data_IF_081566863075
#
_entry.id   IF_081566863075
#
_cell.length_a   1.000
_cell.length_b   1.000
_cell.length_c   1.000
_cell.angle_alpha   90.00
_cell.angle_beta   90.00
_cell.angle_gamma   90.00
#
_symmetry.space_group_name_H-M   'P 1'
#
loop_
_entity.id
_entity.type
_entity.pdbx_description
1 polymer ?
#
# COMPACT_ATOMS: atom_id res chain seq x y z
N UNK A 1 74.58 16.61 26.60
CA UNK A 1 74.10 16.88 24.94
C UNK A 1 72.81 16.09 25.48
N UNK A 2 71.33 17.28 25.94
CA UNK A 2 69.83 16.76 26.20
C UNK A 2 68.99 16.66 24.74
N UNK A 3 69.05 15.66 24.15
CA UNK A 3 67.76 15.80 23.44
C UNK A 3 66.60 15.88 23.58
N UNK A 4 65.92 17.09 23.45
CA UNK A 4 64.41 17.46 23.16
C UNK A 4 63.56 16.55 22.62
N UNK A 5 62.95 15.94 22.67
CA UNK A 5 61.57 15.21 22.04
C UNK A 5 60.50 15.99 22.25
N UNK A 6 60.45 16.49 20.43
CA UNK A 6 58.83 17.47 20.20
C UNK A 6 58.28 16.11 19.69
N UNK A 7 57.08 16.34 20.70
CA UNK A 7 55.75 15.28 21.10
C UNK A 7 54.82 16.07 19.51
N UNK A 8 54.20 15.67 18.68
CA UNK A 8 53.83 16.74 17.91
C UNK A 8 51.96 16.34 17.99
N UNK A 9 50.99 16.56 18.72
CA UNK A 9 49.99 16.09 19.00
C UNK A 9 48.96 16.70 17.20
N UNK A 10 48.94 15.86 17.12
CA UNK A 10 47.50 15.31 15.70
C UNK A 10 46.06 15.95 16.27
N UNK A 11 45.52 16.79 16.02
CA UNK A 11 44.36 17.34 16.41
C UNK A 11 43.54 17.02 15.39
N UNK A 12 42.83 15.79 15.48
CA UNK A 12 42.21 14.86 14.59
C UNK A 12 40.56 16.07 14.48
N UNK A 13 40.65 17.07 13.22
CA UNK A 13 38.84 17.96 13.50
C UNK A 13 38.61 16.91 12.58
N UNK A 14 37.54 16.89 13.43
CA UNK A 14 36.26 15.77 12.90
C UNK A 14 34.89 16.87 12.48
N UNK A 15 35.40 17.14 11.05
CA UNK A 15 34.53 17.98 10.32
C UNK A 15 32.77 17.29 10.66
N UNK A 16 31.77 18.15 11.04
CA UNK A 16 30.83 17.54 11.43
C UNK A 16 30.22 17.39 10.25
N UNK A 17 29.70 16.28 9.34
CA UNK A 17 29.34 15.43 8.68
C UNK A 17 28.02 15.96 8.28
N UNK A 18 28.06 17.09 7.32
CA UNK A 18 26.77 18.18 6.73
C UNK A 18 25.98 16.93 6.22
N UNK A 19 24.59 16.58 7.15
CA UNK A 19 23.65 15.81 6.07
C UNK A 19 22.97 16.34 4.91
N UNK A 20 23.14 15.59 4.45
CA UNK A 20 23.09 15.74 2.94
C UNK A 20 21.78 16.04 3.11
N UNK A 21 21.27 17.16 2.50
CA UNK A 21 19.98 17.88 2.62
C UNK A 21 19.52 16.22 1.74
N UNK A 22 18.33 15.86 2.03
CA UNK A 22 17.83 14.40 1.25
C UNK A 22 16.74 15.27 -0.37
N UNK A 23 17.61 14.67 -1.15
CA UNK A 23 17.09 15.56 -2.45
C UNK A 23 15.51 15.27 -2.47
N UNK A 24 14.87 15.92 -3.18
CA UNK A 24 12.94 16.08 -2.80
C UNK A 24 12.76 15.44 -4.47
N UNK A 25 12.13 14.10 -3.99
CA UNK A 25 11.66 13.53 -5.35
C UNK A 25 9.99 13.65 -5.27
N UNK A 26 9.70 13.69 -6.73
CA UNK A 26 8.21 13.95 -6.69
C UNK A 26 7.58 12.62 -7.17
N UNK A 27 6.72 11.95 -6.29
CA UNK A 27 5.95 10.91 -6.33
C UNK A 27 5.01 11.15 -7.58
N UNK A 28 4.97 9.98 -8.62
CA UNK A 28 3.68 10.71 -10.09
C UNK A 28 2.47 9.83 -9.75
N UNK A 29 2.12 9.80 -8.72
CA UNK A 29 0.98 8.86 -8.02
C UNK A 29 0.89 8.83 -6.58
N UNK A 30 -0.46 8.72 -6.00
CA UNK A 30 -0.57 9.24 -4.78
C UNK A 30 0.13 7.08 -4.13
N UNK A 31 0.04 6.76 -4.89
CA UNK A 31 0.97 5.18 -3.91
C UNK A 31 2.35 5.60 -3.98
N UNK A 32 2.95 6.19 -5.51
CA UNK A 32 4.53 6.71 -5.47
C UNK A 32 4.71 7.21 -4.14
N UNK A 33 4.17 8.55 -4.00
CA UNK A 33 4.26 9.56 -2.74
C UNK A 33 4.13 8.73 -1.43
N UNK A 34 3.33 8.12 -1.42
CA UNK A 34 3.03 7.78 -0.14
C UNK A 34 4.58 6.37 0.26
N UNK A 35 4.79 6.03 -0.93
CA UNK A 35 6.08 5.02 -0.86
C UNK A 35 7.30 5.16 -0.46
N UNK A 36 7.47 7.17 -1.06
CA UNK A 36 8.84 7.89 -0.67
C UNK A 36 8.39 8.06 0.83
N UNK A 37 7.55 8.47 0.91
CA UNK A 37 6.53 9.16 2.75
C UNK A 37 7.03 7.82 3.63
N UNK A 38 6.93 6.80 3.41
CA UNK A 38 6.76 5.74 4.10
C UNK A 38 8.50 5.19 4.42
N UNK A 39 8.91 5.83 3.29
CA UNK A 39 10.57 5.45 3.45
C UNK A 39 11.88 6.47 4.49
N UNK A 40 10.99 8.09 3.34
CA UNK A 40 11.35 9.16 4.25
C UNK A 40 10.65 10.34 4.29
N UNK A 41 9.70 10.61 5.50
CA UNK A 41 8.75 11.82 4.79
C UNK A 41 9.32 12.69 4.49
N UNK A 42 10.62 13.12 4.07
CA UNK A 42 11.47 14.48 3.94
C UNK A 42 11.95 14.18 2.26
N UNK A 43 11.85 13.30 1.86
CA UNK A 43 11.87 12.85 0.27
C UNK A 43 10.92 13.38 -0.47
N UNK A 44 9.27 13.50 -0.06
CA UNK A 44 8.42 14.14 -0.95
C UNK A 44 8.44 15.55 -0.88
N UNK A 45 7.96 16.37 -2.20
CA UNK A 45 8.16 17.53 -2.55
C UNK A 45 6.76 18.29 -2.05
N UNK A 46 5.44 17.37 -2.03
CA UNK A 46 3.92 17.44 -2.01
C UNK A 46 3.13 16.27 -1.77
N UNK A 47 2.02 16.43 -1.97
CA UNK A 47 0.92 15.30 -2.51
C UNK A 47 0.03 15.43 -3.40
N UNK A 48 -0.21 14.44 -4.24
CA UNK A 48 -1.14 14.18 -4.98
C UNK A 48 -2.53 14.92 -5.56
N UNK A 49 -2.92 15.32 -4.60
CA UNK A 49 -4.18 15.87 -4.65
C UNK A 49 -4.54 15.83 -2.98
N UNK A 50 -5.83 16.06 -2.71
CA UNK A 50 -6.18 16.13 -0.90
C UNK A 50 -6.39 14.88 -0.35
N UNK A 51 -5.52 14.99 0.86
CA UNK A 51 -5.36 13.90 2.02
C UNK A 51 -6.95 13.70 2.65
N UNK A 52 -7.25 12.47 3.07
CA UNK A 52 -8.09 11.92 3.39
C UNK A 52 -8.66 11.98 5.45
N UNK A 53 -9.18 11.83 5.63
CA UNK A 53 -9.45 12.07 7.28
C UNK A 53 -8.56 10.89 7.92
N UNK A 54 -8.62 9.60 7.24
CA UNK A 54 -8.26 8.25 7.75
C UNK A 54 -6.87 8.58 7.52
N UNK A 55 -6.37 8.99 6.29
CA UNK A 55 -4.88 9.05 5.88
C UNK A 55 -4.20 9.96 6.83
N UNK A 56 -4.55 11.14 7.32
CA UNK A 56 -4.36 12.51 7.74
C UNK A 56 -3.63 12.27 9.40
N UNK A 57 -4.87 11.15 10.14
CA UNK A 57 -4.69 10.70 11.09
C UNK A 57 -3.04 10.42 11.40
N UNK A 58 -2.62 9.54 10.65
CA UNK A 58 -1.21 8.90 10.56
C UNK A 58 -0.07 9.99 10.30
N UNK A 59 0.04 10.93 9.66
CA UNK A 59 0.61 12.13 8.94
C UNK A 59 0.58 13.28 10.10
N UNK A 60 1.93 13.49 10.03
CA UNK A 60 2.46 14.76 11.02
C UNK A 60 2.22 16.21 10.54
N UNK A 61 2.17 16.96 11.38
CA UNK A 61 1.54 18.15 10.84
C UNK A 61 2.34 19.01 9.22
N UNK A 62 3.50 18.87 10.03
CA UNK A 62 4.43 19.73 9.04
C UNK A 62 4.27 19.04 7.46
N UNK A 63 3.98 17.19 7.79
CA UNK A 63 3.69 17.23 6.27
C UNK A 63 2.49 17.60 5.45
N UNK A 64 1.16 17.56 6.93
CA UNK A 64 0.06 18.34 5.64
C UNK A 64 0.41 19.36 5.26
N UNK A 65 0.94 20.30 5.39
CA UNK A 65 1.38 21.54 5.23
C UNK A 65 1.86 21.57 3.84
N UNK A 66 2.40 20.54 3.41
CA UNK A 66 2.91 20.34 1.66
C UNK A 66 2.19 20.43 0.28
N UNK A 67 2.52 20.98 -0.59
CA UNK A 67 1.79 21.42 -1.27
C UNK A 67 1.31 20.38 -2.31
N UNK A 68 0.01 20.65 -2.92
CA UNK A 68 -0.52 19.88 -3.52
C UNK A 68 0.10 19.70 -5.29
N UNK A 69 0.70 18.46 -5.45
CA UNK A 69 1.84 18.76 -6.82
C UNK A 69 1.15 18.07 -7.71
N UNK A 70 0.05 17.42 -7.85
CA UNK A 70 -0.73 16.50 -8.93
C UNK A 70 -0.30 15.36 -8.89
N UNK A 71 -0.61 14.47 -9.57
CA UNK A 71 -0.43 13.39 -9.94
C UNK A 71 -1.19 12.86 -11.49
N UNK A 72 -0.57 11.86 -12.31
CA UNK A 72 -1.14 11.16 -13.58
C UNK A 72 -1.94 9.98 -12.96
N UNK A 73 -2.79 9.86 -11.43
CA UNK A 73 -3.59 9.36 -11.40
C UNK A 73 -4.35 9.36 -10.00
N UNK A 74 -5.91 9.08 -9.97
CA UNK A 74 -6.31 9.30 -8.61
C UNK A 74 -7.63 10.89 -8.89
N UNK A 75 -7.65 11.59 -7.88
CA UNK A 75 -8.45 12.35 -7.45
C UNK A 75 -7.62 13.69 -7.35
N UNK A 76 -6.76 13.73 -7.93
CA UNK A 76 -5.44 15.28 -8.02
C UNK A 76 -6.02 15.89 -9.26
N UNK A 77 -5.03 16.73 -9.12
CA UNK A 77 -4.87 17.60 -10.44
C UNK A 77 -3.97 16.94 -11.46
N UNK A 78 -4.05 17.08 -12.79
CA UNK A 78 -2.97 16.46 -13.69
C UNK A 78 -1.67 17.33 -12.87
N UNK A 79 -0.40 16.21 -13.05
CA UNK A 79 0.81 17.38 -12.90
C UNK A 79 1.32 18.83 -13.05
N UNK A 80 1.04 19.58 -12.63
CA UNK A 80 1.35 21.04 -13.16
C UNK A 80 2.82 21.21 -13.21
N UNK A 81 3.51 20.85 -14.64
CA UNK A 81 4.97 20.94 -15.19
C UNK A 81 5.53 22.63 -14.40
N UNK A 82 4.77 23.57 -14.08
CA UNK A 82 5.72 24.40 -13.97
C UNK A 82 5.62 24.70 -12.54
N UNK A 83 5.04 23.61 -11.58
CA UNK A 83 5.16 23.38 -9.91
C UNK A 83 6.61 22.65 -9.96
N UNK A 84 6.62 21.59 -11.42
CA UNK A 84 7.63 20.56 -10.80
C UNK A 84 8.79 21.64 -11.27
N UNK A 85 9.24 22.58 -12.09
CA UNK A 85 10.27 23.20 -12.49
C UNK A 85 10.21 24.05 -11.51
N UNK A 86 9.22 24.91 -10.83
CA UNK A 86 9.70 25.76 -10.18
C UNK A 86 10.53 25.55 -8.68
N UNK A 87 9.87 24.19 -8.18
CA UNK A 87 10.33 23.59 -7.28
C UNK A 87 11.91 22.75 -7.38
N UNK A 88 12.25 22.79 -8.74
CA UNK A 88 13.63 22.09 -8.83
C UNK A 88 13.81 21.09 -9.03
N UNK A 89 13.21 20.34 -9.19
CA UNK A 89 13.16 18.50 -9.33
C UNK A 89 13.30 18.15 -9.93
N UNK A 90 14.83 17.35 -9.52
CA UNK A 90 15.62 16.49 -10.39
C UNK A 90 15.05 15.11 -10.28
N UNK A 91 14.63 14.56 -9.93
CA UNK A 91 14.36 13.22 -9.88
C UNK A 91 12.77 13.02 -9.11
N UNK A 92 11.98 11.75 -9.97
CA UNK A 92 11.16 11.02 -10.05
C UNK A 92 10.35 10.21 -9.10
N UNK A 93 9.83 9.39 -8.85
CA UNK A 93 9.70 8.19 -8.69
C UNK A 93 8.16 7.60 -9.86
N UNK A 94 8.30 6.84 -10.48
CA UNK A 94 6.68 6.49 -11.04
C UNK A 94 7.05 4.95 -10.88
N UNK A 95 5.59 4.12 -10.05
CA UNK A 95 5.22 2.73 -10.14
C UNK A 95 4.98 2.74 -11.18
N UNK A 96 5.15 1.70 -12.42
CA UNK A 96 5.14 1.20 -13.59
C UNK A 96 4.14 -0.17 -13.34
N UNK A 97 3.04 -0.07 -14.46
CA UNK A 97 2.17 -1.66 -14.64
C UNK A 97 2.19 -1.70 -15.96
N UNK A 98 3.46 -1.17 -16.82
CA UNK A 98 3.23 -1.48 -18.40
C UNK A 98 1.68 -0.63 -18.97
N UNK A 99 1.09 0.62 -18.56
CA UNK A 99 0.16 1.15 -19.01
C UNK A 99 0.55 2.51 -19.99
N UNK A 100 0.03 2.69 -20.67
CA UNK A 100 0.24 3.87 -21.52
C UNK A 100 0.60 4.90 -20.39
N UNK A 101 -0.56 5.38 -19.90
CA UNK A 101 -0.36 6.06 -18.54
C UNK A 101 1.03 5.95 -17.92
N UNK A 102 1.56 5.18 -17.71
CA UNK A 102 2.94 4.97 -17.08
C UNK A 102 3.89 5.19 -18.07
N UNK A 103 3.87 5.15 -19.27
CA UNK A 103 4.70 5.48 -20.53
C UNK A 103 5.06 7.10 -20.56
N UNK A 104 3.61 7.88 -20.82
CA UNK A 104 3.13 9.20 -20.61
C UNK A 104 3.98 9.87 -19.50
N UNK A 105 3.83 9.38 -18.44
CA UNK A 105 4.49 9.60 -17.31
C UNK A 105 5.69 10.28 -17.13
N UNK A 106 6.75 8.83 -17.78
CA UNK A 106 7.81 8.39 -17.97
C UNK A 106 8.58 9.48 -18.93
N UNK A 107 7.77 9.30 -19.86
CA UNK A 107 8.15 10.56 -20.97
C UNK A 107 8.34 11.86 -20.66
N UNK A 108 6.61 12.31 -20.00
CA UNK A 108 7.53 13.79 -19.68
C UNK A 108 8.26 14.72 -18.52
N UNK A 109 7.81 13.23 -17.60
CA UNK A 109 9.25 13.92 -16.67
C UNK A 109 10.60 13.89 -17.05
N UNK A 110 11.13 12.88 -18.12
CA UNK A 110 12.54 12.80 -18.81
C UNK A 110 12.59 13.72 -19.52
N UNK A 111 11.41 14.36 -20.46
CA UNK A 111 11.35 15.23 -21.62
C UNK A 111 11.76 16.62 -20.59
N UNK A 112 11.26 16.63 -19.25
CA UNK A 112 11.54 17.75 -18.51
C UNK A 112 13.18 17.84 -17.93
N UNK A 113 13.86 17.13 -18.12
CA UNK A 113 15.08 16.52 -17.37
C UNK A 113 15.16 16.28 -16.18
N UNK A 114 14.08 15.13 -16.10
CA UNK A 114 13.77 14.38 -14.66
C UNK A 114 14.52 13.40 -14.56
N UNK A 115 15.12 12.58 -13.73
CA UNK A 115 15.51 11.46 -13.94
C UNK A 115 14.47 10.65 -12.98
N UNK A 116 14.32 9.55 -13.58
CA UNK A 116 13.27 8.96 -13.78
C UNK A 116 13.14 7.53 -12.90
N UNK A 117 12.89 7.31 -11.69
CA UNK A 117 13.40 5.89 -10.72
C UNK A 117 12.09 5.24 -11.14
N UNK A 118 12.41 3.83 -11.82
CA UNK A 118 10.68 3.53 -12.47
C UNK A 118 10.76 1.90 -11.43
N UNK A 119 9.52 1.70 -10.95
CA UNK A 119 9.57 0.52 -10.08
C UNK A 119 8.33 -0.40 -10.07
N UNK A 120 8.16 -1.48 -10.56
CA UNK A 120 6.81 -2.43 -10.50
C UNK A 120 6.70 -2.66 -9.29
N UNK A 121 5.12 -2.28 -9.11
CA UNK A 121 4.83 -2.72 -7.56
C UNK A 121 3.36 -2.88 -8.15
N UNK A 122 2.77 -4.24 -8.19
CA UNK A 122 1.70 -4.82 -8.94
C UNK A 122 1.68 -6.54 -8.33
N UNK A 123 2.29 -6.63 -7.73
CA UNK A 123 2.78 -7.95 -6.60
C UNK A 123 3.00 -7.56 -5.48
N UNK A 124 2.66 -8.39 -4.67
CA UNK A 124 3.33 -8.14 -3.08
C UNK A 124 5.03 -8.27 -3.46
N UNK A 125 5.33 -9.20 -4.45
CA UNK A 125 6.29 -9.89 -4.70
C UNK A 125 7.69 -8.04 -4.72
N UNK A 126 6.63 -7.79 -6.01
CA UNK A 126 7.15 -6.49 -6.64
C UNK A 126 7.44 -5.63 -6.08
N UNK A 127 6.62 -5.27 -4.55
CA UNK A 127 6.88 -4.28 -3.63
C UNK A 127 8.22 -4.86 -2.53
N UNK A 128 8.51 -5.81 -2.66
CA UNK A 128 9.71 -6.03 -2.26
C UNK A 128 10.93 -5.51 -2.59
N UNK A 129 11.24 -5.79 -3.94
CA UNK A 129 12.23 -5.11 -4.56
C UNK A 129 12.24 -3.84 -5.12
N UNK A 130 10.90 -3.27 -5.66
CA UNK A 130 10.95 -1.80 -5.40
C UNK A 130 11.02 -0.94 -4.12
N UNK A 131 11.02 -1.68 -2.84
CA UNK A 131 11.96 -1.18 -1.72
C UNK A 131 13.33 -0.78 -2.22
N UNK A 132 14.09 -2.13 -2.29
CA UNK A 132 15.19 -1.89 -2.67
C UNK A 132 16.36 -1.34 -3.46
N UNK A 133 15.31 -1.07 -4.50
CA UNK A 133 15.83 -0.13 -5.94
C UNK A 133 15.58 1.04 -5.34
N UNK A 134 14.61 1.67 -4.94
CA UNK A 134 14.34 2.98 -4.33
C UNK A 134 15.54 3.24 -3.23
N UNK A 135 16.02 2.00 -2.62
CA UNK A 135 16.66 2.53 -1.31
C UNK A 135 18.10 2.73 -1.92
N UNK A 136 18.06 2.28 -3.37
CA UNK A 136 20.24 2.49 -3.95
C UNK A 136 20.22 3.85 -4.36
N UNK A 137 18.50 3.64 -5.46
CA UNK A 137 18.71 5.11 -5.96
C UNK A 137 18.76 6.31 -5.04
N UNK A 138 18.35 6.40 -3.82
CA UNK A 138 18.06 7.72 -2.60
C UNK A 138 18.48 7.64 -2.06
N UNK A 139 19.28 6.67 -1.60
CA UNK A 139 20.81 6.18 -0.36
C UNK A 139 20.05 6.64 0.74
N UNK A 140 19.07 5.23 1.07
CA UNK A 140 17.89 5.22 2.21
C UNK A 140 18.10 3.90 2.04
N UNK A 141 19.18 3.13 1.90
CA UNK A 141 19.13 1.32 1.90
C UNK A 141 18.48 0.82 2.89
N UNK A 142 19.50 1.16 4.37
CA UNK A 142 19.58 0.73 5.80
C UNK A 142 17.31 1.16 5.91
N UNK A 143 16.86 2.31 5.80
CA UNK A 143 15.45 2.08 5.59
C UNK A 143 14.63 1.08 4.66
N UNK A 144 15.24 0.78 3.78
CA UNK A 144 13.70 0.06 2.66
C UNK A 144 14.54 -0.95 2.72
N UNK A 145 15.59 -1.91 3.51
CA UNK A 145 15.72 -2.81 3.69
C UNK A 145 15.10 -3.51 5.13
N UNK A 146 15.12 -2.60 5.92
CA UNK A 146 13.60 -2.88 6.97
C UNK A 146 12.53 -3.04 6.26
N UNK A 147 11.91 -2.20 5.54
CA UNK A 147 10.19 -2.35 4.80
C UNK A 147 10.48 -3.85 4.19
N UNK A 148 11.42 -4.02 3.24
CA UNK A 148 11.64 -5.44 2.56
C UNK A 148 11.47 -6.42 3.27
N UNK A 149 13.03 -6.45 4.47
CA UNK A 149 12.99 -7.79 5.44
C UNK A 149 10.93 -7.47 5.94
N UNK A 150 10.53 -6.64 6.94
CA UNK A 150 9.51 -7.14 7.14
C UNK A 150 7.90 -7.53 6.25
N UNK A 151 8.57 -7.20 4.71
CA UNK A 151 7.28 -7.66 3.61
C UNK A 151 7.79 -9.11 3.18
N UNK A 152 9.07 -9.38 3.51
CA UNK A 152 9.52 -11.25 2.94
C UNK A 152 8.93 -11.61 4.12
N UNK A 153 9.22 -11.41 5.62
CA UNK A 153 8.50 -12.69 6.44
C UNK A 153 7.24 -12.11 6.79
N UNK A 154 6.44 -11.19 5.98
CA UNK A 154 5.16 -11.16 6.38
C UNK A 154 4.42 -12.55 5.60
N UNK A 155 5.26 -12.53 4.22
CA UNK A 155 5.08 -13.67 2.84
C UNK A 155 5.14 -14.65 3.32
N UNK A 156 6.57 -14.95 4.01
CA UNK A 156 6.87 -16.25 4.45
C UNK A 156 5.48 -16.73 5.49
N UNK A 157 5.81 -16.06 7.16
CA UNK A 157 4.20 -16.36 7.68
C UNK A 157 3.13 -16.50 7.00
N UNK A 158 2.92 -16.02 6.00
CA UNK A 158 1.73 -15.83 5.35
C UNK A 158 1.26 -17.66 4.31
N UNK A 159 2.63 -17.91 4.30
CA UNK A 159 2.86 -19.27 3.03
C UNK A 159 2.82 -20.66 4.37
N UNK A 160 3.62 -20.00 5.35
CA UNK A 160 3.30 -20.97 6.56
C UNK A 160 2.11 -21.30 7.18
N UNK A 161 0.96 -20.37 7.45
CA UNK A 161 -0.01 -20.48 7.55
C UNK A 161 -1.08 -21.20 6.56
N UNK A 162 -0.85 -20.99 5.06
CA UNK A 162 -1.29 -21.77 4.60
C UNK A 162 -1.47 -22.87 3.68
N UNK A 163 0.16 -23.33 3.97
CA UNK A 163 1.12 -24.82 3.91
C UNK A 163 0.25 -25.95 3.74
N UNK A 164 -0.18 -26.84 3.28
CA UNK A 164 -1.01 -28.19 2.82
C UNK A 164 -2.09 -27.53 2.90
N UNK A 165 -2.77 -26.20 2.39
CA UNK A 165 -4.24 -26.01 2.48
C UNK A 165 -4.00 -26.77 1.02
N UNK A 166 -5.97 -27.07 0.98
CA UNK A 166 -6.66 -27.61 0.08
C UNK A 166 -7.30 -27.19 -0.85
N UNK A 167 -6.89 -26.94 -2.57
CA UNK A 167 -7.02 -26.11 -3.22
C UNK A 167 -8.99 -26.22 -3.41
N UNK A 168 -8.98 -27.72 -3.09
CA UNK A 168 -10.49 -27.79 -3.72
C UNK A 168 -11.25 -26.74 -2.70
N UNK A 169 -10.88 -26.91 -1.40
CA UNK A 169 -11.65 -25.64 -0.26
C UNK A 169 -11.63 -24.59 -0.40
N UNK A 170 -11.54 -23.82 -1.52
CA UNK A 170 -10.75 -22.09 -1.69
C UNK A 170 -12.61 -21.61 -2.16
N UNK A 171 -12.33 -20.68 -0.93
CA UNK A 171 -13.82 -19.84 -0.68
C UNK A 171 -14.38 -19.33 -1.95
N UNK A 172 -15.73 -19.37 -2.61
CA UNK A 172 -15.97 -18.37 -3.30
C UNK A 172 -16.29 -16.83 -2.91
N UNK A 173 -15.06 -15.62 -3.16
CA UNK A 173 -15.13 -14.49 -2.46
C UNK A 173 -15.62 -13.46 -3.68
N UNK A 174 -16.66 -12.38 -3.17
CA UNK A 174 -16.37 -11.29 -4.11
C UNK A 174 -16.42 -10.42 -3.05
N UNK A 175 -15.73 -9.28 -3.87
CA UNK A 175 -15.00 -8.12 -2.91
C UNK A 175 -16.06 -7.08 -3.35
N UNK A 176 -16.83 -6.53 -2.81
CA UNK A 176 -17.67 -5.50 -2.81
C UNK A 176 -16.69 -4.03 -2.19
N UNK A 177 -17.07 -3.29 -3.71
CA UNK A 177 -16.53 -1.96 -3.94
C UNK A 177 -17.32 -0.63 -4.46
N UNK A 178 -16.84 0.46 -4.26
CA UNK A 178 -18.03 1.56 -4.75
C UNK A 178 -18.86 1.50 -3.53
N UNK A 179 -19.58 2.62 -3.85
CA UNK A 179 -20.85 3.30 -3.04
C UNK A 179 -21.77 2.49 -2.76
N UNK A 180 -22.08 1.52 -3.79
CA UNK A 180 -23.13 0.64 -3.60
C UNK A 180 -22.92 -1.10 -3.15
N UNK A 181 -21.43 -1.45 -3.16
CA UNK A 181 -21.06 -2.51 -3.46
C UNK A 181 -21.17 -3.31 -4.31
N UNK A 182 -21.41 -2.62 -5.87
CA UNK A 182 -21.72 -3.56 -6.98
C UNK A 182 -20.52 -3.22 -7.87
N UNK A 183 -19.08 -2.50 -7.41
CA UNK A 183 -18.09 -2.96 -8.05
C UNK A 183 -17.38 -3.71 -7.26
N UNK A 184 -16.13 -4.79 -8.25
CA UNK A 184 -15.29 -5.43 -7.76
C UNK A 184 -14.13 -5.54 -8.53
N UNK A 185 -13.22 -6.28 -8.04
CA UNK A 185 -11.75 -6.45 -8.92
C UNK A 185 -11.97 -8.08 -9.70
N UNK A 186 -11.19 -8.24 -10.63
CA UNK A 186 -11.45 -9.45 -11.69
C UNK A 186 -10.63 -9.99 -11.28
N UNK A 187 -11.27 -11.21 -11.17
CA UNK A 187 -10.05 -12.90 -11.01
C UNK A 187 -9.14 -12.66 -12.43
N UNK A 188 -8.46 -13.50 -11.56
CA UNK A 188 -6.76 -13.56 -12.80
C UNK A 188 -6.10 -11.90 -12.92
N UNK A 189 -6.14 -11.23 -11.97
CA UNK A 189 -5.80 -9.71 -11.88
C UNK A 189 -4.64 -9.66 -10.41
N UNK A 190 -3.52 -8.67 -10.75
CA UNK A 190 -2.55 -8.69 -9.19
C UNK A 190 -3.18 -8.07 -8.40
N UNK A 191 -4.78 -7.45 -8.64
CA UNK A 191 -5.71 -7.28 -7.47
C UNK A 191 -6.30 -8.05 -6.87
N UNK A 192 -6.08 -9.57 -6.73
CA UNK A 192 -6.97 -10.17 -6.36
C UNK A 192 -5.69 -11.48 -5.60
N UNK A 193 -4.43 -10.51 -5.79
CA UNK A 193 -3.58 -11.41 -4.99
C UNK A 193 -3.30 -11.96 -4.07
N UNK A 194 -4.01 -10.80 -3.08
CA UNK A 194 -4.03 -11.66 -1.76
C UNK A 194 -5.42 -12.70 -1.42
N UNK A 195 -6.50 -12.58 -2.01
CA UNK A 195 -8.18 -13.42 -1.88
C UNK A 195 -7.39 -14.69 -1.94
N UNK A 196 -6.73 -14.41 -3.45
CA UNK A 196 -5.77 -15.95 -4.18
C UNK A 196 -5.10 -16.61 -2.98
N UNK A 197 -3.89 -15.95 -2.36
CA UNK A 197 -3.27 -16.28 -1.59
C UNK A 197 -3.36 -16.64 0.14
N UNK A 198 -5.09 -16.39 0.33
CA UNK A 198 -5.56 -16.45 1.74
C UNK A 198 -6.56 -17.43 1.44
N UNK A 199 -6.70 -18.20 0.33
CA UNK A 199 -7.17 -19.38 -0.07
C UNK A 199 -8.62 -19.00 -0.78
N UNK A 200 -8.78 -17.88 -0.97
CA UNK A 200 -10.20 -17.50 -1.96
C UNK A 200 -10.15 -17.74 -3.68
N UNK A 201 -10.80 -17.63 -4.22
CA UNK A 201 -11.14 -17.73 -5.28
C UNK A 201 -11.95 -16.62 -5.57
N UNK A 202 -11.47 -15.43 -6.45
CA UNK A 202 -12.70 -14.47 -6.84
C UNK A 202 -13.61 -14.82 -7.69
N UNK A 203 -15.15 -14.50 -7.59
CA UNK A 203 -16.48 -15.38 -8.30
C UNK A 203 -16.10 -14.12 -9.85
N UNK A 204 -15.57 -12.96 -9.97
CA UNK A 204 -16.27 -12.64 -10.86
C UNK A 204 -14.76 -12.39 -11.90
N UNK A 205 -15.60 -13.50 -13.44
CA UNK A 205 -14.58 -13.49 -14.30
C UNK A 205 -14.74 -12.15 -14.96
N UNK A 206 -13.70 -11.41 -15.77
CA UNK A 206 -13.44 -10.28 -16.53
C UNK A 206 -12.96 -11.12 -17.82
N UNK A 207 -12.93 -9.62 -18.86
CA UNK A 207 -12.51 -10.11 -20.06
C UNK A 207 -11.27 -9.89 -20.45
N UNK A 208 -10.29 -10.10 -21.07
CA UNK A 208 -8.79 -9.77 -20.89
C UNK A 208 -8.36 -8.34 -21.01
N UNK A 209 -7.91 -8.09 -19.80
CA UNK A 209 -7.52 -6.62 -19.92
C UNK A 209 -8.37 -5.51 -19.04
N UNK A 210 -9.61 -6.16 -18.16
CA UNK A 210 -10.09 -5.77 -17.06
C UNK A 210 -9.46 -5.82 -16.02
N UNK A 211 -9.48 -4.93 -15.04
CA UNK A 211 -9.04 -4.89 -13.39
C UNK A 211 -9.93 -5.00 -12.57
N UNK A 212 -11.14 -4.39 -12.86
CA UNK A 212 -12.57 -3.62 -12.48
C UNK A 212 -13.95 -4.29 -13.37
N UNK A 213 -15.05 -5.26 -12.89
CA UNK A 213 -16.28 -4.77 -13.34
C UNK A 213 -17.09 -4.40 -12.44
N UNK A 214 -18.46 -3.53 -12.72
CA UNK A 214 -19.04 -3.41 -12.35
C UNK A 214 -20.43 -4.59 -12.55
N UNK A 215 -20.94 -5.02 -11.68
CA UNK A 215 -22.06 -6.00 -11.61
C UNK A 215 -23.78 -5.54 -11.67
N UNK A 216 -24.64 -6.40 -12.22
CA UNK A 216 -25.43 -6.01 -11.27
C UNK A 216 -26.16 -6.99 -10.01
N UNK A 217 -27.05 -6.55 -9.57
CA UNK A 217 -27.23 -7.21 -8.24
C UNK A 217 -28.05 -8.79 -8.44
N UNK A 218 -28.17 -9.17 -9.55
CA UNK A 218 -28.59 -10.20 -10.22
C UNK A 218 -27.88 -10.92 -10.42
N UNK A 219 -26.56 -10.08 -11.20
CA UNK A 219 -25.42 -11.18 -11.14
C UNK A 219 -24.65 -11.81 -10.09
N UNK A 220 -24.31 -10.57 -8.84
CA UNK A 220 -24.30 -11.38 -8.06
C UNK A 220 -24.57 -12.58 -7.13
N UNK A 221 -26.49 -12.47 -7.15
CA UNK A 221 -26.66 -13.79 -6.63
C UNK A 221 -26.26 -15.01 -7.53
N UNK A 222 -26.29 -14.97 -8.61
CA UNK A 222 -25.70 -15.97 -9.54
C UNK A 222 -24.47 -16.38 -9.32
N UNK A 223 -23.68 -15.49 -9.08
CA UNK A 223 -22.34 -16.00 -8.50
C UNK A 223 -22.05 -16.42 -7.03
N UNK A 224 -22.99 -16.79 -6.48
CA UNK A 224 -23.49 -17.07 -4.99
C UNK A 224 -22.16 -17.22 -4.14
N UNK A 225 -21.90 -15.98 -3.82
CA UNK A 225 -20.08 -16.22 -3.04
C UNK A 225 -20.42 -17.29 -1.82
N UNK A 226 -19.70 -17.41 -0.84
CA UNK A 226 -19.30 -18.27 0.26
C UNK A 226 -19.16 -17.05 1.45
N UNK A 227 -18.36 -16.11 0.96
CA UNK A 227 -18.01 -15.01 1.66
C UNK A 227 -17.89 -13.65 0.62
N UNK A 228 -18.18 -12.87 1.37
CA UNK A 228 -18.27 -11.39 0.74
C UNK A 228 -17.13 -10.20 1.76
N UNK A 229 -16.03 -9.87 0.87
CA UNK A 229 -15.80 -9.02 1.67
C UNK A 229 -16.09 -7.38 1.68
N UNK A 230 -16.39 -6.31 2.20
CA UNK A 230 -16.64 -5.57 2.01
C UNK A 230 -15.35 -3.96 1.75
N UNK A 231 -15.27 -3.13 1.22
CA UNK A 231 -14.42 -2.08 1.50
C UNK A 231 -14.99 -0.63 2.34
N UNK A 232 -14.74 -0.84 3.48
CA UNK A 232 -15.44 -0.67 4.52
C UNK A 232 -15.20 0.97 4.60
N UNK A 233 -14.55 1.56 3.70
CA UNK A 233 -14.47 3.19 3.46
C UNK A 233 -15.23 4.06 2.57
N UNK A 234 -15.50 2.21 2.33
CA UNK A 234 -16.91 3.07 0.69
C UNK A 234 -17.96 2.79 1.07
N UNK A 235 -18.44 1.54 0.78
CA UNK A 235 -19.96 0.57 1.02
C UNK A 235 -19.84 0.44 2.37
N UNK A 236 -19.35 0.10 3.73
CA UNK A 236 -19.33 0.32 4.60
C UNK A 236 -20.14 -0.81 5.38
N UNK A 237 -21.06 -0.34 5.98
CA UNK A 237 -22.19 -1.22 6.79
C UNK A 237 -23.48 -1.17 5.79
N UNK A 238 -23.87 -0.55 4.88
CA UNK A 238 -25.14 -0.37 3.96
C UNK A 238 -25.72 -1.49 3.58
N UNK A 239 -24.88 -2.44 3.53
CA UNK A 239 -24.99 -4.15 3.40
C UNK A 239 -26.25 -4.68 4.64
N UNK A 240 -26.11 -4.23 5.80
CA UNK A 240 -27.29 -4.94 6.93
C UNK A 240 -28.30 -3.74 6.63
N UNK A 241 -28.73 -2.85 5.87
CA UNK A 241 -29.67 -1.89 6.27
C UNK A 241 -30.46 -2.24 5.12
N UNK A 242 -29.86 -2.36 3.73
CA UNK A 242 -30.36 -2.79 2.10
C UNK A 242 -31.11 -3.90 2.16
N UNK A 243 -32.35 -4.51 1.92
CA UNK A 243 -32.98 -5.97 1.81
C UNK A 243 -32.48 -6.40 0.84
N UNK A 244 -31.73 -6.09 -0.26
CA UNK A 244 -31.81 -6.46 -1.23
C UNK A 244 -29.91 -7.46 -0.79
N UNK A 245 -29.00 -7.07 -0.20
CA UNK A 245 -28.36 -7.93 0.49
C UNK A 245 -28.27 -8.76 1.19
N UNK A 246 -29.56 -8.46 2.11
CA UNK A 246 -30.21 -9.27 2.95
C UNK A 246 -30.28 -10.95 2.93
N UNK A 247 -30.84 -11.08 1.26
CA UNK A 247 -31.07 -12.42 0.80
C UNK A 247 -30.06 -13.39 0.55
N UNK A 248 -28.82 -12.41 0.06
CA UNK A 248 -27.94 -13.51 -0.01
C UNK A 248 -27.36 -14.06 0.80
N UNK A 249 -26.99 -15.65 0.66
CA UNK A 249 -26.25 -16.63 1.49
C UNK A 249 -25.22 -16.19 2.37
N UNK A 250 -24.16 -15.77 1.69
CA UNK A 250 -22.96 -15.18 2.73
C UNK A 250 -23.73 -14.31 3.40
N UNK A 251 -24.26 -13.46 3.52
CA UNK A 251 -25.18 -12.36 4.65
C UNK A 251 -25.46 -13.35 5.41
N UNK A 252 -26.60 -13.77 5.06
CA UNK A 252 -27.51 -14.91 6.00
C UNK A 252 -26.49 -15.66 7.03
N UNK A 253 -25.61 -15.99 6.72
CA UNK A 253 -24.63 -16.92 7.22
C UNK A 253 -23.41 -16.17 7.92
N UNK A 254 -23.54 -14.68 7.87
CA UNK A 254 -22.53 -13.76 8.56
C UNK A 254 -21.18 -14.29 7.87
N UNK A 255 -21.30 -14.50 6.90
CA UNK A 255 -19.84 -14.61 5.84
C UNK A 255 -19.60 -12.85 5.15
N UNK A 256 -19.88 -11.75 6.18
CA UNK A 256 -19.39 -10.59 5.41
C UNK A 256 -18.36 -9.79 6.57
N UNK A 257 -17.09 -9.42 5.81
CA UNK A 257 -16.02 -8.90 6.42
C UNK A 257 -15.71 -7.77 6.16
N UNK A 258 -15.60 -6.76 6.90
CA UNK A 258 -15.26 -5.39 6.41
C UNK A 258 -14.05 -5.38 6.67
N UNK A 259 -13.39 -4.93 5.55
CA UNK A 259 -11.68 -4.66 5.03
C UNK A 259 -11.28 -3.94 5.87
N UNK A 260 -10.14 -3.64 6.94
CA UNK A 260 -9.38 -2.32 7.34
C UNK A 260 -9.45 -1.81 6.48
N UNK A 261 -9.46 -0.46 6.61
CA UNK A 261 -9.30 0.46 5.39
C UNK A 261 -8.03 2.28 6.48
N UNK A 262 -7.35 1.63 7.02
CA UNK A 262 -6.94 2.71 8.06
C UNK A 262 -4.83 2.75 7.68
N UNK A 263 -4.17 3.31 7.08
CA UNK A 263 -4.50 4.38 6.31
C UNK A 263 -5.19 4.32 5.24
N UNK A 264 -5.11 3.15 4.43
CA UNK A 264 -5.58 3.01 2.90
C UNK A 264 -6.15 1.55 3.01
N UNK A 265 -6.64 1.04 2.38
CA UNK A 265 -7.30 0.06 2.20
C UNK A 265 -6.56 -1.58 2.10
N UNK A 266 -6.75 -2.50 2.81
CA UNK A 266 -5.70 -3.41 3.31
C UNK A 266 -5.43 -4.37 2.18
N UNK A 267 -6.28 -4.19 0.82
CA UNK A 267 -6.08 -5.55 0.08
C UNK A 267 -5.96 -4.63 -1.21
N UNK A 268 -6.69 -3.59 -1.84
CA UNK A 268 -7.17 -3.33 -3.06
C UNK A 268 -7.30 -1.24 -2.93
N UNK A 269 -7.67 -0.74 -3.69
CA UNK A 269 -7.89 0.67 -3.66
C UNK A 269 -7.16 1.48 -2.94
N UNK A 270 -5.76 1.72 -3.64
CA UNK A 270 -5.07 1.27 -4.26
C UNK A 270 -4.06 -0.10 -3.20
N UNK A 271 -4.05 -0.97 -4.70
CA UNK A 271 -3.49 -2.01 -3.87
C UNK A 271 -1.97 -1.86 -3.63
N UNK A 272 -1.19 -1.57 -2.23
CA UNK A 272 -0.40 -1.35 -2.15
C UNK A 272 0.45 -2.18 -0.73
N UNK A 273 1.72 -2.01 -0.22
CA UNK A 273 2.33 -2.52 0.79
C UNK A 273 0.61 -2.89 1.99
N UNK A 274 -0.11 -2.19 2.33
CA UNK A 274 -1.06 -2.37 3.21
C UNK A 274 -1.42 -4.27 3.28
N UNK A 275 -1.41 -4.93 2.25
CA UNK A 275 -1.55 -5.97 1.27
C UNK A 275 -0.51 -7.18 2.78
N UNK A 276 0.78 -6.51 3.03
CA UNK A 276 1.63 -7.22 3.81
C UNK A 276 0.57 -7.53 5.01
N UNK A 277 0.19 -6.97 5.77
CA UNK A 277 -0.75 -6.78 6.89
C UNK A 277 -1.66 -7.49 6.56
N UNK A 278 -2.84 -7.26 5.21
CA UNK A 278 -3.66 -7.88 4.66
C UNK A 278 -4.00 -8.74 4.28
N UNK A 279 -2.82 -9.43 4.04
CA UNK A 279 -2.84 -11.15 3.58
C UNK A 279 -3.30 -11.64 5.00
N UNK A 280 -2.36 -11.40 5.69
CA UNK A 280 -2.11 -12.30 7.44
C UNK A 280 -3.61 -12.05 8.25
N UNK A 281 -3.85 -10.83 8.13
CA UNK A 281 -5.49 -10.82 8.24
C UNK A 281 -6.61 -11.25 7.86
N UNK A 282 -6.64 -11.38 6.13
CA UNK A 282 -7.51 -11.83 5.51
C UNK A 282 -7.03 -14.05 5.98
N UNK A 283 -6.36 -14.47 6.02
CA UNK A 283 -6.24 -15.73 6.28
C UNK A 283 -6.65 -16.00 7.85
N UNK A 284 -6.18 -15.06 8.65
CA UNK A 284 -7.04 -15.30 10.32
C UNK A 284 -8.60 -15.06 9.74
N UNK A 285 -9.04 -14.31 9.07
CA UNK A 285 -10.43 -14.44 9.02
C UNK A 285 -11.01 -15.35 8.76
N UNK A 286 -10.78 -16.13 7.22
CA UNK A 286 -11.20 -16.71 6.27
C UNK A 286 -10.87 -18.14 7.09
N UNK A 287 -9.52 -18.24 7.72
CA UNK A 287 -9.24 -19.69 8.00
C UNK A 287 -8.51 -19.58 9.72
N UNK A 288 -9.53 -19.67 10.60
CA UNK A 288 -9.19 -19.42 12.33
C UNK A 288 -8.28 -20.40 12.43
N UNK A 289 -8.52 -21.93 12.23
CA UNK A 289 -7.84 -22.88 12.67
C UNK A 289 -6.11 -22.69 12.12
N UNK A 290 -6.30 -21.98 11.17
CA UNK A 290 -4.55 -21.56 10.26
C UNK A 290 -3.80 -20.35 10.84
N UNK A 291 -4.73 -19.53 11.56
CA UNK A 291 -4.13 -18.35 12.21
C UNK A 291 -3.06 -18.51 13.14
N UNK A 292 -2.03 -19.01 12.75
CA UNK A 292 -1.01 -18.70 13.75
C UNK A 292 -0.14 -17.02 14.35
N UNK A 293 -0.48 -15.97 13.99
CA UNK A 293 -0.34 -14.88 14.42
C UNK A 293 -1.63 -14.12 15.32
N UNK A 294 -1.15 -13.12 16.19
CA UNK A 294 -2.24 -12.30 16.72
C UNK A 294 -2.23 -11.11 15.63
N UNK A 295 -3.22 -10.94 14.84
CA UNK A 295 -2.99 -9.67 14.03
C UNK A 295 -3.19 -8.57 14.54
N UNK A 296 -3.54 -8.23 15.59
CA UNK A 296 -3.19 -7.25 16.74
C UNK A 296 -2.07 -6.54 17.07
N UNK A 297 -1.43 -7.77 17.26
CA UNK A 297 0.23 -7.51 17.91
C UNK A 297 1.01 -7.00 16.25
N UNK A 298 0.54 -7.80 15.12
CA UNK A 298 0.82 -7.51 13.13
C UNK A 298 0.82 -6.54 13.22
N UNK A 299 -0.45 -5.84 13.18
CA UNK A 299 -1.20 -4.61 13.12
C UNK A 299 -0.45 -3.60 13.79
N UNK A 300 -0.14 -3.34 15.22
CA UNK A 300 0.93 -2.68 15.45
C UNK A 300 1.88 -2.62 15.75
N UNK A 301 2.58 -3.71 15.35
CA UNK A 301 3.76 -3.75 14.47
C UNK A 301 3.97 -3.09 12.81
N UNK A 302 3.50 -3.23 12.05
CA UNK A 302 3.11 -2.81 10.98
C UNK A 302 3.20 -1.46 10.58
N UNK A 303 2.24 -0.81 11.65
CA UNK A 303 2.11 0.50 11.80
C UNK A 303 3.65 1.39 12.13
N UNK A 304 3.91 0.94 13.44
CA UNK A 304 5.40 0.90 13.47
C UNK A 304 6.45 1.04 12.60
N UNK A 305 6.66 0.24 12.06
CA UNK A 305 7.02 -0.28 10.96
C UNK A 305 7.26 0.98 9.60
N UNK A 306 6.37 0.60 9.15
CA UNK A 306 5.68 1.29 7.87
C UNK A 306 5.45 2.98 8.52
N UNK A 307 4.59 3.04 9.27
CA UNK A 307 4.31 4.88 9.43
C UNK A 307 5.24 5.56 9.89
N UNK A 308 6.02 4.65 11.33
CA UNK A 308 6.71 5.51 12.49
C UNK A 308 5.57 5.74 13.56
N UNK A 309 4.52 4.83 13.38
CA UNK A 309 3.40 5.49 14.61
C UNK A 309 2.97 4.06 15.36
N UNK A 310 3.04 4.31 16.74
CA UNK A 310 3.14 3.51 17.97
C UNK A 310 1.17 3.62 18.18
N UNK A 311 0.53 2.80 17.84
CA UNK A 311 -0.89 2.78 18.37
C UNK A 311 -1.26 2.16 19.70
N UNK A 312 -1.85 2.86 20.58
CA UNK A 312 -2.50 2.13 21.45
C UNK A 312 -4.01 0.94 21.07
N UNK A 313 -4.09 0.60 22.37
CA UNK A 313 -4.93 -1.24 22.26
C UNK A 313 -6.22 -0.65 21.06
N UNK A 314 -6.97 0.80 21.62
CA UNK A 314 -8.19 1.20 21.59
C UNK A 314 -8.08 1.94 19.72
N UNK A 315 -6.75 2.08 19.23
CA UNK A 315 -6.59 2.11 17.88
C UNK A 315 -6.70 1.43 17.60
N UNK A 316 -5.78 0.12 17.96
CA UNK A 316 -5.82 -1.55 16.86
C UNK A 316 -7.23 -1.61 16.95
N UNK A 317 -7.92 -1.63 17.50
CA UNK A 317 -9.24 -2.40 17.77
C UNK A 317 -10.28 -1.82 16.64
N UNK A 318 -9.97 -0.11 16.79
CA UNK A 318 -10.34 0.66 15.53
C UNK A 318 -10.27 0.45 14.35
N UNK A 319 -9.15 0.40 13.96
CA UNK A 319 -8.79 -0.16 12.25
C UNK A 319 -8.81 -1.92 12.27
N UNK A 320 -9.28 -2.56 13.58
CA UNK A 320 -9.49 -4.05 12.46
C UNK A 320 -10.98 -3.98 12.74
N UNK A 321 -11.57 -2.93 13.15
CA UNK A 321 -13.45 -3.04 12.96
C UNK A 321 -13.91 -3.61 13.91
N UNK A 322 -13.59 -4.09 14.87
CA UNK A 322 -13.83 -4.70 16.42
C UNK A 322 -14.23 -3.95 17.03
#
# INVERSE_FOLDING_TARGET
MKKAIIAILFVCVTLPAFAKENEKIYGSTFPATFMLYIISPDLIIGWNGPLRPHEIKYIPDKYLKLPDVGGWYGQGSVPDKEVLMREGIKKALVLVSGSKRDEEAVKTLTDLGIEVIQVKALTMNDYVEAFRTIGKATGTTERTEELASYAEKALIKSAEMMKGFDEKKRLKIYFAQGTDGLETVCAGTYREEALFLAGGRNVQQCEISQDFARVSFEQLMRLDPDVILVHAGEFGTKYMEDPKWQVLRAVKAGNVYRVPYEPFNWLDRPPSYMRFVGLQWLICTLHKDRCTVDIREETGRFMETYFRVKLMDAEIDSILLR
#
